data_IF_898251623110
#
_entry.id   IF_898251623110
#
_cell.length_a   1.000
_cell.length_b   1.000
_cell.length_c   1.000
_cell.angle_alpha   90.00
_cell.angle_beta   90.00
_cell.angle_gamma   90.00
#
_symmetry.space_group_name_H-M   'P 1'
#
loop_
_entity.id
_entity.type
_entity.pdbx_description
1 polymer ?
#
# COMPACT_ATOMS: atom_id res chain seq x y z
N UNK A 1 -6.99 -10.75 -12.24
CA UNK A 1 -6.45 -12.05 -11.66
C UNK A 1 -7.20 -12.63 -12.63
N UNK A 2 -5.57 -13.49 -13.28
CA UNK A 2 -6.60 -14.96 -13.78
C UNK A 2 -7.13 -15.98 -12.59
N UNK A 3 -6.84 -15.51 -11.45
CA UNK A 3 -7.16 -16.72 -10.41
C UNK A 3 -8.73 -16.32 -9.73
N UNK A 4 -9.23 -15.45 -10.43
CA UNK A 4 -10.84 -15.18 -10.47
C UNK A 4 -11.72 -15.74 -11.54
N UNK A 5 -11.18 -16.25 -12.60
CA UNK A 5 -12.01 -16.49 -13.74
C UNK A 5 -11.97 -17.80 -13.69
N UNK A 6 -13.26 -18.40 -13.63
CA UNK A 6 -13.99 -19.59 -13.39
C UNK A 6 -13.75 -20.54 -14.46
N UNK A 7 -13.94 -20.16 -15.62
CA UNK A 7 -14.14 -20.61 -17.45
C UNK A 7 -13.54 -19.81 -18.35
N UNK A 8 -12.04 -20.24 -18.73
CA UNK A 8 -11.43 -20.19 -20.31
C UNK A 8 -11.81 -20.63 -21.01
N UNK A 9 -11.92 -19.97 -22.61
CA UNK A 9 -12.40 -19.82 -23.65
C UNK A 9 -11.54 -21.58 -24.17
N UNK A 10 -11.34 -22.77 -24.35
CA UNK A 10 -10.33 -23.62 -24.62
C UNK A 10 -9.12 -23.36 -25.47
N UNK A 11 -9.30 -22.34 -26.48
CA UNK A 11 -8.56 -22.17 -26.88
C UNK A 11 -7.24 -20.81 -26.43
N UNK A 12 -8.06 -20.18 -25.36
CA UNK A 12 -7.31 -19.01 -24.92
C UNK A 12 -5.55 -19.62 -24.44
N UNK A 13 -4.42 -18.74 -24.79
CA UNK A 13 -3.39 -18.55 -24.79
C UNK A 13 -3.20 -19.28 -22.84
N UNK A 14 -4.17 -18.77 -21.99
CA UNK A 14 -3.95 -19.13 -20.60
C UNK A 14 -4.33 -20.55 -20.20
N UNK A 15 -4.61 -21.53 -21.29
CA UNK A 15 -4.62 -23.10 -21.10
C UNK A 15 -3.43 -23.77 -21.11
N UNK A 16 -2.24 -22.93 -22.20
CA UNK A 16 -0.98 -23.35 -21.39
C UNK A 16 -0.92 -23.26 -20.45
N UNK A 17 -0.12 -24.24 -19.88
CA UNK A 17 0.28 -24.53 -18.71
C UNK A 17 1.60 -23.41 -18.20
N UNK A 18 2.58 -23.71 -19.11
CA UNK A 18 3.77 -22.89 -19.23
C UNK A 18 3.70 -21.18 -19.34
N UNK A 19 2.37 -21.13 -20.05
CA UNK A 19 1.84 -19.54 -19.73
C UNK A 19 1.07 -18.91 -18.67
N UNK A 20 0.30 -20.11 -18.13
CA UNK A 20 -0.61 -19.81 -17.20
C UNK A 20 0.66 -19.70 -15.62
N UNK A 21 1.40 -20.60 -15.26
CA UNK A 21 2.12 -20.60 -14.81
C UNK A 21 3.18 -19.18 -14.20
N UNK A 22 3.60 -18.49 -15.52
CA UNK A 22 4.12 -17.41 -15.74
C UNK A 22 3.41 -16.48 -15.53
N UNK A 23 2.46 -16.43 -15.64
CA UNK A 23 1.99 -15.33 -15.24
C UNK A 23 0.98 -14.87 -13.52
N UNK A 24 1.08 -16.37 -13.42
CA UNK A 24 0.58 -16.32 -12.28
C UNK A 24 1.39 -16.11 -10.90
N UNK A 25 2.39 -16.63 -11.18
CA UNK A 25 3.72 -16.21 -10.81
C UNK A 25 4.48 -14.89 -10.31
N UNK A 26 4.10 -14.23 -11.94
CA UNK A 26 4.63 -12.68 -12.10
C UNK A 26 3.64 -11.79 -10.85
N UNK A 27 2.03 -12.59 -11.19
CA UNK A 27 0.84 -11.71 -10.66
C UNK A 27 1.34 -11.88 -9.26
N UNK A 28 1.64 -12.86 -8.60
CA UNK A 28 1.89 -13.23 -6.81
C UNK A 28 3.21 -12.36 -6.31
N UNK A 29 4.61 -12.30 -6.96
CA UNK A 29 5.26 -11.46 -6.55
C UNK A 29 5.09 -10.31 -6.38
N UNK A 30 4.25 -9.62 -7.69
CA UNK A 30 3.77 -8.21 -7.19
C UNK A 30 3.33 -7.67 -6.17
N UNK A 31 1.90 -8.89 -6.08
CA UNK A 31 0.96 -8.98 -5.02
C UNK A 31 1.83 -9.08 -3.52
N UNK A 32 2.43 -10.03 -3.66
CA UNK A 32 3.93 -10.10 -1.92
C UNK A 32 4.73 -8.85 -1.74
N UNK A 33 5.24 -8.26 -3.07
CA UNK A 33 5.78 -7.23 -2.70
C UNK A 33 4.74 -6.10 -2.48
N UNK A 34 3.50 -5.60 -2.80
CA UNK A 34 2.99 -4.37 -2.58
C UNK A 34 1.73 -4.52 -1.41
N UNK A 35 1.67 -6.35 -1.35
CA UNK A 35 0.60 -6.73 -0.17
C UNK A 35 0.94 -5.70 1.32
N UNK A 36 2.14 -5.37 1.80
CA UNK A 36 2.51 -4.79 3.01
C UNK A 36 2.47 -3.00 3.03
N UNK A 37 2.29 -2.73 1.68
CA UNK A 37 2.32 -1.42 1.66
C UNK A 37 1.01 -1.01 1.88
N UNK A 38 0.10 -1.56 1.26
CA UNK A 38 -1.47 -1.31 0.80
C UNK A 38 -2.09 -1.49 2.12
N UNK A 39 -1.71 -2.86 2.94
CA UNK A 39 -1.83 -3.29 4.60
C UNK A 39 -1.45 -2.22 5.31
N UNK A 40 -0.58 -1.14 5.20
CA UNK A 40 -0.29 -0.09 5.89
C UNK A 40 -1.21 0.87 5.86
N UNK A 41 -1.29 0.98 4.36
CA UNK A 41 -2.59 2.28 3.46
C UNK A 41 -3.69 2.25 4.65
N UNK A 42 -4.35 0.82 4.59
CA UNK A 42 -5.89 0.76 5.01
C UNK A 42 -6.15 1.52 6.17
N UNK A 43 -4.60 0.70 7.28
CA UNK A 43 -4.67 0.69 8.58
C UNK A 43 -4.50 2.03 8.91
N UNK A 44 -3.28 3.13 8.31
CA UNK A 44 -3.39 4.52 8.66
C UNK A 44 -5.03 5.07 8.52
N UNK A 45 -5.71 4.69 6.95
CA UNK A 45 -6.58 5.59 6.87
C UNK A 45 -7.57 5.44 8.30
N UNK A 46 -7.37 4.82 9.31
CA UNK A 46 -8.28 4.50 10.29
C UNK A 46 -8.20 4.88 11.32
N UNK A 47 -6.79 6.10 11.74
CA UNK A 47 -6.34 6.20 12.46
C UNK A 47 -6.34 5.63 13.84
N UNK A 48 -6.49 6.54 14.94
CA UNK A 48 -6.34 5.85 16.30
C UNK A 48 -7.56 4.60 16.84
N UNK A 49 -8.55 4.81 15.89
CA UNK A 49 -9.36 4.03 16.26
C UNK A 49 -9.04 2.39 15.61
N UNK A 50 -8.40 2.01 14.74
CA UNK A 50 -7.08 0.91 13.75
C UNK A 50 -8.46 0.41 13.24
N UNK A 51 -8.38 -1.40 13.04
CA UNK A 51 -9.02 -1.85 11.92
C UNK A 51 -8.41 -3.55 13.06
N UNK A 52 -9.85 -4.33 12.54
CA UNK A 52 -9.68 -5.57 13.25
C UNK A 52 -8.97 -6.50 11.95
N UNK A 53 -8.75 -7.57 11.77
CA UNK A 53 -8.23 -8.18 10.19
C UNK A 53 -9.19 -8.89 9.55
N UNK A 54 -9.95 -8.86 10.41
CA UNK A 54 -11.56 -9.34 9.29
C UNK A 54 -12.32 -8.69 8.14
N UNK A 55 -12.21 -7.39 9.38
CA UNK A 55 -12.73 -6.03 8.39
C UNK A 55 -11.93 -5.44 8.09
N UNK A 56 -9.98 -5.56 7.93
CA UNK A 56 -8.93 -5.04 7.08
C UNK A 56 -9.22 -5.76 5.77
N UNK A 57 -9.59 -7.08 5.81
CA UNK A 57 -9.42 -8.20 4.63
C UNK A 57 -10.45 -7.58 3.59
N UNK A 58 -12.04 -6.94 4.16
CA UNK A 58 -12.96 -6.90 3.48
C UNK A 58 -12.73 -5.41 2.74
N UNK A 59 -11.75 -4.42 3.42
CA UNK A 59 -11.47 -3.23 2.88
C UNK A 59 -10.95 -3.47 1.79
N UNK A 60 -9.81 -4.17 2.18
CA UNK A 60 -8.56 -4.62 0.96
C UNK A 60 -9.22 -5.19 -0.32
N UNK A 61 -10.35 -5.75 0.23
CA UNK A 61 -10.99 -6.57 -0.92
C UNK A 61 -11.72 -5.56 -2.09
N UNK A 62 -12.49 -4.73 -1.44
CA UNK A 62 -13.67 -3.49 -1.43
C UNK A 62 -12.68 -2.57 -2.22
N UNK A 63 -11.91 -1.78 -1.83
CA UNK A 63 -10.80 -0.74 -2.03
C UNK A 63 -9.87 -1.32 -3.36
N UNK A 64 -9.22 -1.94 -3.18
CA UNK A 64 -8.25 -2.57 -4.42
C UNK A 64 -9.38 -3.05 -5.62
N UNK A 65 -10.78 -3.38 -5.89
CA UNK A 65 -11.77 -3.34 -6.47
C UNK A 65 -11.63 -4.99 -7.45
N UNK A 66 -11.02 -5.87 -6.52
CA UNK A 66 -10.77 -7.25 -6.46
C UNK A 66 -9.30 -7.24 -7.17
N UNK A 67 -8.86 -6.56 -7.82
CA UNK A 67 -7.44 -6.43 -8.36
C UNK A 67 -5.82 -6.91 -6.97
N UNK A 68 -6.32 -6.96 -6.13
CA UNK A 68 -5.62 -7.38 -4.96
C UNK A 68 -6.58 -8.07 -3.82
N UNK A 69 -6.43 -9.33 -3.92
CA UNK A 69 -7.04 -9.67 -2.67
C UNK A 69 -6.29 -10.79 -1.84
N UNK A 70 -6.00 -10.34 -0.67
CA UNK A 70 -4.98 -10.88 0.43
C UNK A 70 -6.23 -11.98 1.27
N UNK A 71 -5.89 -13.28 0.93
CA UNK A 71 -6.45 -14.28 1.72
C UNK A 71 -6.32 -14.01 3.18
N UNK A 72 -6.95 -13.90 4.32
CA UNK A 72 -6.89 -14.28 5.85
C UNK A 72 -5.14 -15.20 6.16
N UNK A 73 -4.92 -16.53 5.49
CA UNK A 73 -3.76 -17.15 4.85
C UNK A 73 -2.43 -16.40 5.01
N UNK A 74 -3.16 -14.97 4.11
CA UNK A 74 -1.54 -14.42 4.05
C UNK A 74 -1.47 -12.97 4.87
N UNK A 75 -2.82 -12.73 4.75
CA UNK A 75 -3.10 -10.73 5.78
C UNK A 75 -2.62 -11.19 7.12
N UNK A 76 -3.14 -12.31 8.21
CA UNK A 76 -1.87 -12.52 9.73
C UNK A 76 -0.97 -12.94 9.57
N UNK A 77 0.05 -13.57 8.90
CA UNK A 77 1.20 -13.19 8.57
C UNK A 77 2.10 -11.99 8.45
N UNK A 78 0.90 -10.98 7.33
CA UNK A 78 1.61 -9.79 7.24
C UNK A 78 1.40 -9.27 8.91
N UNK A 79 0.20 -8.69 9.04
CA UNK A 79 0.36 -8.36 10.46
C UNK A 79 0.93 -8.40 11.85
N UNK A 80 1.55 -10.07 11.65
CA UNK A 80 2.54 -10.19 12.84
C UNK A 80 3.56 -9.65 12.41
N UNK A 81 3.99 -10.09 11.21
CA UNK A 81 5.42 -9.67 10.95
C UNK A 81 5.46 -7.93 11.05
N UNK A 82 4.52 -6.58 10.56
CA UNK A 82 4.35 -5.19 10.37
C UNK A 82 4.64 -5.13 12.62
N UNK A 83 3.53 -5.90 13.20
CA UNK A 83 4.13 -5.76 14.65
C UNK A 83 5.23 -5.89 15.37
N UNK A 84 5.67 -7.58 14.94
CA UNK A 84 7.12 -7.97 15.37
C UNK A 84 8.29 -6.77 14.81
N UNK A 85 8.35 -5.74 13.71
CA UNK A 85 8.70 -4.89 13.51
C UNK A 85 8.89 -3.72 14.05
N UNK A 86 7.64 -2.88 14.65
CA UNK A 86 7.22 -2.34 15.55
C UNK A 86 6.22 -1.01 14.42
N UNK A 87 5.77 -1.65 13.25
CA UNK A 87 5.39 -0.45 12.66
C UNK A 87 3.76 -0.75 12.72
N UNK A 88 3.07 -1.56 13.67
CA UNK A 88 1.92 -1.45 13.95
C UNK A 88 1.99 -1.93 15.78
N UNK A 89 0.78 -1.47 16.32
CA UNK A 89 0.53 -1.66 17.53
C UNK A 89 -0.52 -2.27 17.49
N UNK A 90 -1.40 -3.23 18.44
CA UNK A 90 -2.85 -4.03 19.09
C UNK A 90 -3.39 -3.74 20.03
N UNK A 91 -4.91 -3.58 19.83
CA UNK A 91 -5.49 -3.34 21.68
C UNK A 91 -6.46 -4.56 21.24
N UNK A 92 -6.76 -5.08 22.35
CA UNK A 92 -7.90 -5.82 22.13
C UNK A 92 -9.59 -4.99 22.63
N UNK A 93 -10.53 -5.11 21.91
CA UNK A 93 -11.67 -4.19 21.44
C UNK A 93 -12.66 -5.61 21.56
N UNK A 94 -13.94 -4.92 22.29
CA UNK A 94 -15.33 -6.16 21.77
C UNK A 94 -15.49 -5.30 20.85
N UNK A 95 -15.92 -6.23 19.95
CA UNK A 95 -16.95 -5.77 18.80
C UNK A 95 -18.04 -7.32 18.59
N UNK A 96 -19.57 -6.94 18.19
CA UNK A 96 -20.44 -7.97 18.75
C UNK A 96 -20.34 -9.11 19.54
N UNK A 97 -20.38 -8.69 20.90
CA UNK A 97 -19.94 -9.73 22.02
C UNK A 97 -18.33 -10.75 22.03
N UNK A 98 -17.97 -10.00 21.07
CA UNK A 98 -16.95 -10.82 20.84
C UNK A 98 -15.33 -10.13 20.75
N UNK A 99 -14.31 -10.10 21.71
CA UNK A 99 -13.38 -9.75 21.44
C UNK A 99 -12.01 -10.05 20.47
N UNK A 100 -11.93 -8.81 20.00
CA UNK A 100 -10.87 -8.74 18.77
C UNK A 100 -10.21 -7.56 18.85
N UNK A 101 -9.03 -8.27 18.08
CA UNK A 101 -7.66 -7.81 17.92
C UNK A 101 -7.53 -6.57 16.77
N UNK A 102 -7.43 -5.58 17.28
CA UNK A 102 -7.84 -4.13 16.42
C UNK A 102 -5.82 -3.77 16.27
N UNK A 103 -5.54 -3.55 15.23
CA UNK A 103 -4.09 -2.97 14.79
C UNK A 103 -4.50 -1.62 14.23
N UNK A 104 -3.18 -0.41 14.83
CA UNK A 104 -3.48 0.44 14.70
C UNK A 104 -1.55 0.99 14.16
N UNK A 105 -1.51 1.89 13.03
CA UNK A 105 -0.21 2.07 12.70
C UNK A 105 0.84 3.16 13.94
N UNK A 106 1.51 2.66 14.17
CA UNK A 106 2.37 3.61 14.76
C UNK A 106 2.95 4.56 13.90
N UNK A 107 4.02 5.88 14.98
CA UNK A 107 4.63 6.93 13.90
C UNK A 107 5.39 5.95 13.13
N UNK A 108 6.68 5.26 13.35
CA UNK A 108 7.58 4.26 12.71
C UNK A 108 6.86 3.62 11.39
N UNK A 109 5.20 3.57 12.22
CA UNK A 109 4.55 2.78 10.81
C UNK A 109 4.23 3.71 9.82
N UNK A 110 4.13 4.78 10.11
CA UNK A 110 3.79 6.06 8.68
C UNK A 110 4.84 6.53 8.19
N UNK A 111 6.00 6.85 8.95
CA UNK A 111 6.97 7.22 8.62
C UNK A 111 7.65 5.86 7.48
N UNK A 112 7.82 5.20 7.63
CA UNK A 112 8.16 3.61 6.35
C UNK A 112 7.40 3.49 5.56
N UNK A 113 5.75 3.86 5.71
CA UNK A 113 4.72 3.59 4.74
C UNK A 113 4.56 5.37 3.87
N UNK A 114 4.91 6.18 4.44
CA UNK A 114 5.60 7.59 3.57
C UNK A 114 6.78 7.11 2.31
N UNK A 115 7.73 6.87 2.83
CA UNK A 115 8.87 6.29 2.29
C UNK A 115 8.29 5.36 0.97
N UNK A 116 8.33 4.32 1.57
CA UNK A 116 7.83 3.38 0.25
C UNK A 116 6.75 3.98 -0.41
N UNK A 117 5.49 4.76 -0.17
CA UNK A 117 4.51 4.51 -0.71
C UNK A 117 4.94 5.84 -2.11
N UNK A 118 6.01 6.43 -1.80
CA UNK A 118 6.54 7.93 -2.25
C UNK A 118 7.36 7.04 -3.37
N UNK A 119 8.54 5.93 -2.92
CA UNK A 119 9.16 5.29 -3.52
C UNK A 119 8.30 4.46 -4.85
N UNK A 120 6.91 4.20 -4.68
CA UNK A 120 6.17 3.27 -5.55
C UNK A 120 5.73 4.34 -6.16
N UNK A 121 5.37 5.74 -5.85
CA UNK A 121 4.91 6.53 -6.48
C UNK A 121 5.93 7.15 -7.87
N UNK A 122 7.17 7.19 -7.35
CA UNK A 122 8.59 7.48 -8.35
C UNK A 122 8.45 6.58 -9.48
N UNK A 123 8.43 5.45 -8.98
CA UNK A 123 8.62 3.98 -10.13
C UNK A 123 7.68 4.13 -10.76
N UNK A 124 6.50 4.16 -10.44
CA UNK A 124 5.39 4.69 -11.61
C UNK A 124 5.18 5.69 -12.44
N UNK A 125 5.68 6.66 -11.63
CA UNK A 125 5.25 7.54 -12.75
C UNK A 125 6.98 7.63 -13.51
N UNK A 126 8.00 7.34 -13.50
CA UNK A 126 9.04 6.75 -14.50
C UNK A 126 9.05 5.67 -15.38
N UNK A 127 7.92 4.58 -15.16
CA UNK A 127 7.28 3.75 -15.66
C UNK A 127 6.83 4.27 -16.92
N UNK A 128 5.63 5.15 -16.33
CA UNK A 128 4.54 5.93 -17.21
C UNK A 128 4.99 6.46 -18.27
N UNK A 129 6.38 7.17 -18.42
CA UNK A 129 7.07 7.74 -19.42
C UNK A 129 7.81 6.75 -20.42
N UNK A 130 7.75 5.42 -20.36
CA UNK A 130 7.97 4.26 -21.11
C UNK A 130 7.15 3.34 -21.47
N UNK A 131 5.72 3.46 -20.80
CA UNK A 131 4.88 2.77 -21.25
C UNK A 131 3.39 3.39 -21.29
N UNK A 132 2.53 2.60 -22.26
CA UNK A 132 1.37 3.64 -22.45
C UNK A 132 0.47 3.51 -20.93
N UNK A 133 0.72 4.26 -19.95
CA UNK A 133 0.17 4.13 -18.93
C UNK A 133 -0.57 6.13 -18.35
N UNK A 134 -1.17 6.42 -18.21
CA UNK A 134 -1.53 8.16 -17.92
C UNK A 134 -1.77 7.49 -16.33
N UNK A 135 -1.06 8.68 -15.53
CA UNK A 135 -1.05 9.00 -14.60
C UNK A 135 -1.40 10.22 -13.62
N UNK A 136 -2.45 10.20 -13.12
CA UNK A 136 -2.92 11.35 -12.64
C UNK A 136 -2.39 11.28 -10.86
N UNK A 137 -1.47 11.96 -10.71
CA UNK A 137 -1.09 12.71 -9.27
C UNK A 137 -1.90 13.58 -8.70
N UNK A 138 -1.72 13.18 -6.89
CA UNK A 138 -2.75 14.34 -6.38
C UNK A 138 -1.50 15.36 -5.72
N UNK A 139 -0.93 16.18 -6.85
CA UNK A 139 -0.25 17.13 -5.92
C UNK A 139 -0.54 17.91 -4.74
N UNK A 140 -1.73 18.40 -5.05
CA UNK A 140 -1.97 19.09 -4.08
C UNK A 140 -1.90 18.72 -2.49
N UNK A 141 -2.21 17.05 -2.64
CA UNK A 141 -2.04 17.09 -1.01
C UNK A 141 -0.85 16.44 -0.54
N UNK A 142 0.25 16.25 -1.68
CA UNK A 142 1.65 15.56 -1.31
C UNK A 142 2.60 16.15 -2.26
N UNK A 143 4.12 16.12 -1.31
CA UNK A 143 5.14 16.47 -2.13
C UNK A 143 5.45 15.28 -1.80
N UNK A 144 6.28 14.98 -2.86
CA UNK A 144 7.41 13.51 -2.87
C UNK A 144 8.43 14.29 -2.97
N UNK A 145 9.86 14.08 -1.80
CA UNK A 145 11.22 14.69 -1.79
C UNK A 145 11.85 14.45 -3.02
N UNK A 146 12.36 14.79 -3.40
CA UNK A 146 13.34 14.21 -5.21
C UNK A 146 14.75 13.84 -4.87
N UNK A 147 15.15 13.95 -3.47
CA UNK A 147 16.26 12.93 -3.18
C UNK A 147 16.16 11.82 -2.88
N UNK A 148 14.99 11.23 -1.69
CA UNK A 148 14.26 10.53 -1.25
C UNK A 148 13.65 9.57 -1.72
N UNK A 149 12.47 9.63 -2.14
CA UNK A 149 11.05 10.01 -2.73
C UNK A 149 10.44 9.67 -1.83
N UNK A 150 10.74 10.68 -0.84
CA UNK A 150 9.96 10.32 0.64
C UNK A 150 8.44 11.27 0.76
N UNK A 151 7.28 10.92 0.95
CA UNK A 151 5.84 11.22 0.97
C UNK A 151 5.76 12.43 1.83
N UNK A 152 5.50 13.48 1.53
CA UNK A 152 5.20 14.47 2.92
C UNK A 152 3.85 14.93 2.22
N UNK A 153 2.85 15.28 3.74
CA UNK A 153 1.22 15.89 3.61
C UNK A 153 0.94 16.93 3.19
N UNK A 154 0.66 17.30 2.92
CA UNK A 154 0.53 19.08 2.32
C UNK A 154 0.00 20.57 3.72
N UNK A 155 -0.26 19.80 5.12
CA UNK A 155 -0.34 20.09 6.29
C UNK A 155 1.02 20.20 7.29
N UNK A 156 1.69 19.50 6.03
CA UNK A 156 3.60 19.61 6.81
C UNK A 156 4.30 20.20 5.81
N UNK A 157 3.41 20.72 5.20
CA UNK A 157 4.68 21.78 3.73
C UNK A 157 5.12 22.76 4.92
N UNK A 158 4.72 23.03 6.20
CA UNK A 158 5.43 23.76 7.03
C UNK A 158 6.89 23.85 7.34
N UNK A 159 7.60 21.77 7.14
CA UNK A 159 8.68 21.61 7.31
C UNK A 159 9.91 22.12 6.49
N UNK A 160 10.26 22.71 6.58
CA UNK A 160 12.07 23.08 6.06
C UNK A 160 12.48 22.14 5.67
N UNK A 161 12.91 21.01 6.41
CA UNK A 161 13.59 19.98 5.92
C UNK A 161 12.71 18.46 5.59
N UNK A 162 13.13 17.49 5.32
CA UNK A 162 12.61 16.47 4.49
C UNK A 162 13.04 15.64 5.65
N UNK A 163 12.18 14.81 6.69
CA UNK A 163 12.51 14.23 7.99
C UNK A 163 12.80 13.02 7.45
N UNK A 164 13.01 12.61 6.31
CA UNK A 164 13.21 11.20 5.93
C UNK A 164 15.09 11.59 5.08
N UNK A 165 15.68 12.51 4.66
CA UNK A 165 16.93 12.22 4.56
C UNK A 165 17.48 13.97 4.24
N UNK A 166 16.56 15.06 5.44
CA UNK A 166 17.60 16.10 5.97
C UNK A 166 17.87 17.13 4.16
N UNK A 167 16.93 16.73 3.53
CA UNK A 167 17.15 17.61 2.15
C UNK A 167 16.23 19.18 2.39
N UNK A 168 16.37 20.53 2.22
CA UNK A 168 15.48 21.17 1.94
C UNK A 168 14.37 21.36 1.30
N UNK A 169 13.50 21.41 1.94
CA UNK A 169 12.21 21.35 0.99
C UNK A 169 11.30 22.92 0.52
N UNK A 170 11.99 23.76 0.96
CA UNK A 170 11.25 25.47 0.81
C UNK A 170 10.96 25.32 -0.60
N UNK A 171 11.95 25.19 -1.33
CA UNK A 171 12.23 25.96 -2.52
C UNK A 171 10.89 24.49 -3.26
N UNK A 172 10.58 23.50 -2.86
CA UNK A 172 9.55 22.72 -3.70
C UNK A 172 8.05 22.90 -3.42
N UNK A 173 7.91 23.64 -1.93
CA UNK A 173 6.67 23.68 -1.41
C UNK A 173 6.46 25.29 -1.79
N UNK A 174 6.95 26.49 -2.21
CA UNK A 174 6.23 27.38 -2.60
C UNK A 174 6.10 27.25 -4.13
N UNK A 175 6.33 26.27 -4.90
CA UNK A 175 5.90 25.72 -6.25
C UNK A 175 4.24 25.37 -6.63
N UNK A 176 4.14 25.15 -4.72
CA UNK A 176 2.77 24.35 -4.88
C UNK A 176 1.72 24.94 -4.88
N UNK A 177 1.90 26.01 -4.24
CA UNK A 177 0.78 27.30 -3.85
C UNK A 177 0.50 28.42 -5.21
#
# INVERSE_FOLDING_TARGET
MINQVKNFNPKALINSEIYRQYVENFESEILRGISKLITLYIIKQKGEEGIYGYKLAQDLKRDMKNALTIKEGTLYPILRKLKAEGLLISKKKEYKGRLRTYYIITRKGIDIYNHLMGFLTHLITSLSQIIDLEIKLNDKKYLICPNCSNRIESDKFSEEYCKACGLNIDHFQNKKK
#
